data_IF_983666493473
#
_entry.id   IF_983666493473
#
_cell.length_a   1.000
_cell.length_b   1.000
_cell.length_c   1.000
_cell.angle_alpha   90.00
_cell.angle_beta   90.00
_cell.angle_gamma   90.00
#
_symmetry.space_group_name_H-M   'P 1'
#
loop_
_entity.id
_entity.type
_entity.pdbx_description
1 polymer ?
#
# COMPACT_ATOMS: atom_id res chain seq x y z
N UNK A 1 10.56 -6.01 -15.56
CA UNK A 1 9.83 -7.19 -16.86
C UNK A 1 8.73 -7.19 -16.57
N UNK A 2 7.45 -7.04 -16.90
CA UNK A 2 6.29 -7.20 -16.27
C UNK A 2 5.53 -8.02 -17.68
N UNK A 3 6.53 -8.96 -18.37
CA UNK A 3 5.46 -10.14 -19.68
C UNK A 3 4.49 -10.26 -18.95
N UNK A 4 3.04 -9.90 -19.01
CA UNK A 4 1.94 -10.89 -18.72
C UNK A 4 2.28 -12.30 -19.32
N UNK A 5 1.54 -12.83 -18.55
CA UNK A 5 1.48 -14.55 -18.82
C UNK A 5 0.63 -14.32 -19.25
N UNK A 6 0.34 -15.03 -20.80
CA UNK A 6 -0.82 -15.34 -21.39
C UNK A 6 -1.12 -16.73 -20.83
N UNK A 7 -2.06 -17.18 -20.01
CA UNK A 7 -2.52 -18.51 -19.77
C UNK A 7 -2.79 -19.22 -20.90
N UNK A 8 -3.75 -18.72 -21.91
CA UNK A 8 -4.20 -19.90 -23.09
C UNK A 8 -3.09 -19.80 -23.94
N UNK A 9 -1.38 -19.54 -24.07
CA UNK A 9 -0.30 -19.77 -24.87
C UNK A 9 0.40 -20.19 -24.33
N UNK A 10 0.74 -20.69 -23.31
CA UNK A 10 2.13 -21.37 -22.54
C UNK A 10 2.90 -21.91 -23.35
N UNK A 11 4.22 -21.74 -22.65
CA UNK A 11 5.38 -22.76 -23.39
C UNK A 11 5.39 -24.06 -23.93
N UNK A 12 5.00 -24.24 -25.21
CA UNK A 12 5.40 -26.01 -25.01
C UNK A 12 6.56 -26.73 -24.81
N UNK A 13 6.33 -28.05 -24.79
CA UNK A 13 7.15 -29.07 -23.79
C UNK A 13 7.26 -29.24 -22.43
N UNK A 14 6.30 -29.11 -21.88
CA UNK A 14 5.93 -29.10 -20.37
C UNK A 14 4.72 -29.99 -20.22
N UNK A 15 5.72 -30.79 -18.87
CA UNK A 15 4.05 -31.87 -18.72
C UNK A 15 2.90 -30.82 -17.94
N UNK A 16 3.51 -30.12 -16.64
CA UNK A 16 2.54 -28.86 -16.46
C UNK A 16 2.90 -27.49 -16.51
N UNK A 17 2.14 -26.62 -15.41
CA UNK A 17 2.92 -24.97 -15.41
C UNK A 17 2.53 -25.18 -14.14
N UNK A 18 3.36 -24.07 -13.25
CA UNK A 18 2.49 -23.56 -12.47
C UNK A 18 2.73 -21.90 -12.08
N UNK A 19 2.18 -21.07 -12.37
CA UNK A 19 2.00 -20.05 -12.04
C UNK A 19 2.12 -19.69 -10.81
N UNK A 20 3.09 -18.70 -10.80
CA UNK A 20 4.02 -17.93 -9.15
C UNK A 20 3.84 -16.50 -9.28
N UNK A 21 2.94 -15.79 -10.13
CA UNK A 21 3.28 -14.43 -10.14
C UNK A 21 2.74 -13.44 -9.24
N UNK A 22 2.59 -13.87 -8.24
CA UNK A 22 2.01 -13.05 -7.16
C UNK A 22 0.95 -12.29 -7.01
N UNK A 23 0.45 -11.08 -6.45
CA UNK A 23 -0.90 -10.75 -6.96
C UNK A 23 -0.19 -8.74 -6.90
N UNK A 24 -0.30 -8.59 -8.75
CA UNK A 24 0.07 -7.28 -8.80
C UNK A 24 -0.76 -5.68 -8.43
N UNK A 25 -2.02 -5.84 -8.55
CA UNK A 25 -3.35 -5.01 -8.60
C UNK A 25 -3.42 -4.61 -6.77
N UNK A 26 -2.76 -3.84 -7.15
CA UNK A 26 -2.58 -2.43 -5.98
C UNK A 26 -4.14 -2.19 -5.49
N UNK A 27 -4.42 -1.78 -4.34
CA UNK A 27 -5.79 -1.25 -3.85
C UNK A 27 -5.99 -0.10 -4.04
N UNK A 28 -7.00 0.20 -4.48
CA UNK A 28 -7.06 1.86 -4.89
C UNK A 28 -8.26 2.34 -3.88
N UNK A 29 -7.87 4.06 -4.45
CA UNK A 29 -8.98 4.91 -3.13
C UNK A 29 -9.93 5.82 -4.20
N UNK A 30 -11.12 4.92 -4.29
CA UNK A 30 -11.76 5.93 -5.08
C UNK A 30 -12.24 7.10 -4.66
N UNK A 31 -11.87 8.42 -3.90
CA UNK A 31 -12.30 9.45 -3.41
C UNK A 31 -12.32 10.51 -4.34
N UNK A 32 -12.90 12.32 -4.59
CA UNK A 32 -12.41 13.13 -5.15
C UNK A 32 -10.71 13.18 -4.94
N UNK A 33 -10.28 14.42 -6.24
CA UNK A 33 -9.07 14.02 -6.29
C UNK A 33 -8.35 13.05 -6.77
N UNK A 34 -8.43 11.86 -6.75
CA UNK A 34 -7.50 11.29 -7.11
C UNK A 34 -6.60 10.63 -8.20
N UNK A 35 -7.01 11.72 -9.31
CA UNK A 35 -6.48 12.05 -10.39
C UNK A 35 -5.54 12.63 -10.68
N UNK A 36 -5.47 13.68 -9.26
CA UNK A 36 -4.28 14.96 -9.06
C UNK A 36 -2.68 14.14 -9.53
N UNK A 37 -2.02 14.80 -10.27
CA UNK A 37 -0.59 14.88 -10.28
C UNK A 37 -0.16 15.19 -8.60
N UNK A 38 0.39 13.73 -8.51
CA UNK A 38 1.21 13.39 -7.04
C UNK A 38 0.63 12.33 -6.38
N UNK A 39 -0.46 11.93 -6.65
CA UNK A 39 -1.27 10.75 -6.15
C UNK A 39 -0.79 9.40 -6.96
N UNK A 40 0.05 8.71 -6.48
CA UNK A 40 0.52 7.37 -6.92
C UNK A 40 0.54 5.94 -6.00
N UNK A 41 0.53 5.10 -6.90
CA UNK A 41 0.46 3.58 -6.27
C UNK A 41 2.12 3.55 -5.46
N UNK A 42 2.45 2.68 -3.93
CA UNK A 42 3.36 3.15 -3.83
C UNK A 42 4.91 2.35 -4.32
N UNK A 43 3.82 1.46 -5.15
CA UNK A 43 4.85 0.78 -6.15
C UNK A 43 5.70 1.13 -6.98
N UNK A 44 4.68 2.13 -7.66
CA UNK A 44 5.75 3.14 -8.61
C UNK A 44 6.67 3.65 -8.23
N UNK A 45 6.97 4.34 -6.85
CA UNK A 45 8.25 5.16 -6.03
C UNK A 45 9.00 3.91 -5.97
N UNK A 46 8.50 2.87 -5.28
CA UNK A 46 9.67 1.41 -5.46
C UNK A 46 10.15 0.89 -6.17
N UNK A 47 9.26 1.02 -7.81
CA UNK A 47 10.16 0.02 -8.38
C UNK A 47 10.65 0.98 -9.41
N UNK A 48 10.54 2.07 -9.72
CA UNK A 48 11.30 3.16 -10.08
C UNK A 48 12.47 3.39 -9.44
N UNK A 49 12.55 3.72 -8.15
CA UNK A 49 13.51 3.54 -7.28
C UNK A 49 14.52 2.45 -7.27
N UNK A 50 14.32 1.40 -7.47
CA UNK A 50 15.23 0.03 -7.82
C UNK A 50 15.88 0.39 -9.20
N UNK A 51 15.15 0.58 -9.80
CA UNK A 51 15.59 0.82 -11.34
C UNK A 51 16.75 2.04 -11.60
N UNK A 52 16.48 3.01 -10.98
CA UNK A 52 17.34 4.30 -10.64
C UNK A 52 18.38 3.77 -10.13
N UNK A 53 18.22 2.87 -8.96
CA UNK A 53 20.08 2.23 -8.18
C UNK A 53 20.68 1.27 -9.03
N UNK A 54 19.85 0.43 -9.98
CA UNK A 54 19.88 -0.23 -11.11
C UNK A 54 20.97 0.91 -12.60
N UNK A 55 20.74 1.71 -12.47
CA UNK A 55 21.56 2.86 -12.87
C UNK A 55 20.38 3.42 -14.58
N UNK A 56 19.20 3.00 -14.26
CA UNK A 56 18.14 3.76 -15.30
C UNK A 56 18.44 4.94 -14.74
N UNK A 57 18.18 5.83 -15.57
CA UNK A 57 17.46 7.32 -15.82
C UNK A 57 16.53 7.58 -16.41
N UNK A 58 15.77 8.37 -15.62
CA UNK A 58 14.29 8.83 -15.77
C UNK A 58 14.25 10.47 -16.13
N UNK A 59 13.73 10.79 -17.17
CA UNK A 59 13.06 12.45 -17.00
C UNK A 59 12.54 12.94 -16.30
N UNK A 60 12.78 14.39 -15.61
CA UNK A 60 12.01 15.06 -14.51
C UNK A 60 10.86 15.21 -14.48
N UNK A 61 10.03 15.14 -15.77
CA UNK A 61 8.39 14.50 -16.06
C UNK A 61 7.90 13.35 -15.40
N UNK A 62 8.39 12.18 -15.78
CA UNK A 62 8.86 10.88 -15.26
C UNK A 62 8.68 10.23 -13.90
N UNK A 63 10.22 11.22 -13.23
CA UNK A 63 10.30 10.68 -12.05
C UNK A 63 9.78 10.72 -10.87
N UNK A 64 9.20 9.61 -9.99
CA UNK A 64 8.25 9.80 -8.86
C UNK A 64 9.32 10.49 -7.89
N UNK A 65 9.26 11.19 -7.13
CA UNK A 65 10.37 11.57 -5.97
C UNK A 65 9.49 12.29 -4.61
N UNK A 66 10.05 12.10 -3.62
CA UNK A 66 9.89 12.71 -2.38
C UNK A 66 10.52 13.88 -2.59
N UNK A 67 11.88 14.50 -3.46
CA UNK A 67 12.60 15.02 -3.17
C UNK A 67 12.20 16.34 -2.62
N UNK A 68 12.21 17.20 -1.76
CA UNK A 68 11.83 18.58 -1.74
C UNK A 68 10.14 18.51 -1.29
N UNK A 69 9.60 17.49 -0.90
CA UNK A 69 8.21 17.36 -0.46
C UNK A 69 7.66 17.11 0.78
N UNK A 70 6.42 17.43 1.00
CA UNK A 70 5.54 16.77 1.80
C UNK A 70 5.18 15.45 1.35
N UNK A 71 5.18 14.73 2.15
CA UNK A 71 4.77 13.35 1.80
C UNK A 71 3.77 12.68 2.75
N UNK A 72 2.58 12.29 1.88
CA UNK A 72 1.69 10.94 2.80
C UNK A 72 1.73 10.05 2.17
N UNK A 73 2.00 9.03 3.35
CA UNK A 73 1.83 7.61 2.85
C UNK A 73 0.78 7.01 3.60
N UNK A 74 -0.50 6.50 2.82
CA UNK A 74 -1.78 5.45 3.03
C UNK A 74 -1.76 4.47 3.15
N UNK A 75 -1.77 3.99 4.51
CA UNK A 75 -1.23 2.36 4.71
C UNK A 75 -0.61 1.90 5.31
N UNK A 76 -0.12 1.35 6.44
CA UNK A 76 0.34 1.15 7.65
C UNK A 76 1.41 -0.30 7.68
N UNK A 77 1.37 -0.96 6.54
CA UNK A 77 1.58 -2.41 6.21
C UNK A 77 2.89 -2.22 5.32
N UNK A 78 3.88 -2.73 5.52
CA UNK A 78 5.62 -2.89 4.64
C UNK A 78 6.13 -2.40 3.80
N UNK A 79 4.64 -2.48 2.63
CA UNK A 79 4.92 -1.43 1.77
C UNK A 79 4.94 0.03 2.14
N UNK A 80 4.34 0.40 2.78
CA UNK A 80 4.28 1.62 3.04
C UNK A 80 5.26 2.00 3.71
N UNK A 81 6.08 0.91 4.96
CA UNK A 81 7.18 1.58 5.60
C UNK A 81 8.37 1.61 4.80
N UNK A 82 8.71 1.09 3.32
CA UNK A 82 9.61 0.83 2.75
C UNK A 82 9.23 2.57 1.81
N UNK A 83 8.27 2.98 1.25
CA UNK A 83 8.21 4.68 0.94
C UNK A 83 8.23 5.19 2.34
N UNK A 84 8.41 5.22 3.42
CA UNK A 84 9.07 6.32 4.68
C UNK A 84 10.14 6.17 4.10
N UNK A 85 10.96 4.93 4.15
CA UNK A 85 12.18 5.26 4.18
C UNK A 85 12.90 5.41 3.03
N UNK A 86 12.01 5.43 1.82
CA UNK A 86 12.87 5.53 0.64
C UNK A 86 12.58 7.59 -0.01
N UNK A 87 11.50 7.58 0.87
CA UNK A 87 11.19 9.58 0.88
C UNK A 87 12.08 9.91 1.63
N UNK A 88 12.77 9.64 2.78
CA UNK A 88 13.67 10.20 3.66
C UNK A 88 14.87 10.21 2.87
N UNK A 89 15.27 9.21 2.32
CA UNK A 89 16.58 8.70 1.36
C UNK A 89 16.73 9.88 0.12
N UNK A 90 15.22 10.18 -0.36
CA UNK A 90 15.27 10.71 -1.41
C UNK A 90 15.36 12.39 -0.92
N UNK A 91 15.45 13.09 0.28
CA UNK A 91 15.10 13.78 0.74
C UNK A 91 13.86 14.89 1.09
N UNK A 92 12.59 13.79 1.73
CA UNK A 92 11.66 14.46 1.87
C UNK A 92 11.53 15.52 2.92
N UNK A 93 10.95 16.62 2.72
CA UNK A 93 10.72 17.61 3.70
C UNK A 93 9.99 17.70 4.92
N UNK A 94 9.22 16.58 4.95
CA UNK A 94 8.30 15.34 6.00
C UNK A 94 7.66 14.30 5.21
N UNK A 95 7.11 13.00 6.27
CA UNK A 95 6.60 12.26 5.87
C UNK A 95 5.73 11.85 6.98
N UNK A 96 4.32 11.63 6.26
CA UNK A 96 3.39 11.24 7.46
C UNK A 96 2.81 10.00 6.89
N UNK A 97 2.54 8.98 7.69
CA UNK A 97 1.86 7.75 7.54
C UNK A 97 0.63 8.11 8.31
N UNK A 98 -0.51 7.57 7.25
CA UNK A 98 -1.95 7.38 8.15
C UNK A 98 -2.66 6.24 8.08
N UNK A 99 -2.98 5.84 8.68
CA UNK A 99 -3.71 4.07 9.00
C UNK A 99 -5.39 4.25 9.45
N UNK A 100 -6.16 3.52 8.78
CA UNK A 100 -7.47 3.28 9.35
C UNK A 100 -7.78 2.60 10.14
N UNK A 101 -6.82 1.90 10.46
CA UNK A 101 -7.36 0.84 11.68
C UNK A 101 -6.66 1.82 13.08
N UNK A 102 -7.13 1.02 14.04
CA UNK A 102 -6.36 1.36 15.48
C UNK A 102 -4.81 1.23 15.56
N UNK A 103 -4.17 1.91 16.47
CA UNK A 103 -3.05 1.84 16.88
C UNK A 103 -3.10 0.59 17.29
N UNK A 104 -1.85 -0.44 16.70
CA UNK A 104 -1.77 -1.78 17.71
C UNK A 104 -1.39 -1.76 19.30
N UNK A 105 -1.36 -2.38 19.83
CA UNK A 105 -0.27 -2.39 21.32
C UNK A 105 0.82 -2.90 21.17
N UNK A 106 1.89 -2.31 21.73
CA UNK A 106 3.00 -2.61 22.28
C UNK A 106 3.15 -4.41 22.60
N UNK A 107 4.13 -4.57 21.75
CA UNK A 107 4.47 -6.14 22.73
C UNK A 107 3.36 -7.39 22.68
N UNK A 108 3.14 -7.80 23.61
CA UNK A 108 2.10 -9.24 23.19
C UNK A 108 0.44 -8.44 23.31
N UNK A 109 -0.15 -9.24 21.98
CA UNK A 109 -1.60 -8.83 21.96
C UNK A 109 -2.52 -10.01 21.87
N UNK A 110 -3.12 -10.04 23.41
CA UNK A 110 -4.28 -10.99 24.06
C UNK A 110 -5.11 -11.53 23.54
N UNK A 111 -5.61 -10.90 22.22
CA UNK A 111 -6.37 -11.07 21.34
C UNK A 111 -5.95 -11.77 19.66
N UNK A 112 -4.82 -11.65 20.25
CA UNK A 112 -4.00 -12.58 18.50
C UNK A 112 -2.94 -13.06 19.01
N UNK A 113 -3.08 -14.35 20.00
CA UNK A 113 -2.38 -15.52 20.47
C UNK A 113 -1.62 -16.11 19.85
N UNK A 114 -0.63 -17.04 19.76
CA UNK A 114 -0.11 -17.70 18.98
C UNK A 114 -1.06 -19.19 18.97
N UNK A 115 -1.65 -19.73 17.91
CA UNK A 115 -0.58 -19.74 16.50
C UNK A 115 -1.12 -18.54 15.93
N UNK A 116 -2.07 -17.72 15.97
CA UNK A 116 -2.58 -16.53 15.24
C UNK A 116 -1.27 -15.60 15.43
N UNK A 117 -1.68 -14.68 13.65
CA UNK A 117 -0.80 -13.71 13.73
C UNK A 117 -0.67 -13.07 14.37
N UNK A 118 0.55 -12.21 15.64
CA UNK A 118 0.15 -10.77 16.40
C UNK A 118 0.04 -9.83 15.59
N UNK A 119 -0.90 -9.25 15.95
CA UNK A 119 -1.60 -7.69 15.60
C UNK A 119 -1.03 -6.77 16.88
N UNK A 120 0.67 -6.43 16.31
CA UNK A 120 1.03 -5.29 17.37
C UNK A 120 1.71 -4.49 16.63
N UNK A 121 2.29 -3.58 17.16
CA UNK A 121 2.77 -2.45 16.54
C UNK A 121 4.01 -2.52 16.70
N UNK A 122 4.49 -2.66 15.08
CA UNK A 122 5.92 -2.85 13.92
C UNK A 122 6.47 -1.60 14.39
N UNK A 123 7.80 -1.58 14.45
CA UNK A 123 8.54 -0.66 13.92
C UNK A 123 9.95 -0.63 13.39
N UNK A 124 9.93 -0.66 11.92
CA UNK A 124 10.72 -1.09 11.29
C UNK A 124 12.19 -0.06 11.33
N UNK A 125 13.33 -0.53 10.91
CA UNK A 125 13.90 0.89 10.50
C UNK A 125 14.01 1.57 9.45
N UNK A 126 12.95 1.80 8.45
CA UNK A 126 12.21 2.98 8.05
C UNK A 126 11.80 3.45 8.84
N UNK A 127 10.71 3.06 9.74
CA UNK A 127 10.29 4.13 10.50
C UNK A 127 11.20 5.03 11.14
N UNK A 128 12.18 4.17 11.94
CA UNK A 128 13.45 4.52 12.84
C UNK A 128 13.80 5.70 11.68
N UNK A 129 13.97 5.86 10.49
CA UNK A 129 14.48 7.17 9.59
C UNK A 129 13.88 8.32 10.18
N UNK A 130 12.32 8.01 10.76
CA UNK A 130 11.51 9.67 11.16
C UNK A 130 10.41 9.44 10.25
N UNK A 131 9.05 9.52 11.19
CA UNK A 131 7.75 10.12 10.35
C UNK A 131 6.47 9.70 11.45
N UNK A 132 6.03 10.90 11.31
CA UNK A 132 5.04 10.81 11.81
C UNK A 132 3.81 9.82 11.27
N UNK A 133 3.13 8.92 12.64
CA UNK A 133 2.43 7.57 12.60
C UNK A 133 1.65 8.08 13.32
N UNK A 134 0.24 8.18 12.53
CA UNK A 134 -1.57 8.43 12.64
C UNK A 134 -2.25 7.24 12.46
N UNK A 135 -3.07 6.72 13.20
CA UNK A 135 -3.93 5.86 13.01
C UNK A 135 -5.83 6.18 13.31
N UNK A 136 -6.56 5.43 12.89
CA UNK A 136 -7.76 5.76 12.96
C UNK A 136 -8.29 7.21 11.89
N UNK A 137 -7.86 7.26 11.13
CA UNK A 137 -8.24 8.51 9.84
C UNK A 137 -8.31 7.51 8.09
N UNK A 138 -9.35 8.38 8.24
CA UNK A 138 -9.82 7.80 6.64
C UNK A 138 -9.84 8.70 6.29
N UNK A 139 -9.21 9.09 4.58
CA UNK A 139 -9.40 9.65 3.53
C UNK A 139 -10.64 10.22 2.89
N UNK A 140 -10.94 11.59 3.43
CA UNK A 140 -12.43 11.72 2.12
C UNK A 140 -11.78 12.22 0.83
N UNK A 141 -11.38 12.80 0.48
CA UNK A 141 -10.58 13.60 -0.75
C UNK A 141 -8.89 13.89 -0.51
N UNK A 142 -8.50 14.37 -1.52
CA UNK A 142 -7.11 14.89 -2.25
C UNK A 142 -7.92 15.80 -2.74
N UNK A 143 -7.07 17.24 -2.59
CA UNK A 143 -6.95 18.45 -2.24
C UNK A 143 -6.08 19.16 -3.69
N UNK A 144 -6.17 20.01 -4.68
CA UNK A 144 -5.17 20.15 -5.75
C UNK A 144 -5.20 21.79 -6.11
N UNK A 145 -4.67 22.39 -6.38
CA UNK A 145 -4.53 23.59 -6.81
C UNK A 145 -5.05 23.53 -8.76
N UNK A 146 -5.34 24.83 -8.59
CA UNK A 146 -5.95 25.02 -10.44
C UNK A 146 -5.36 24.48 -11.29
N UNK A 147 -3.70 24.15 -11.12
CA UNK A 147 -3.18 23.71 -12.32
C UNK A 147 -3.10 21.94 -11.86
N UNK A 148 -4.10 21.56 -10.95
CA UNK A 148 -4.33 19.63 -10.97
C UNK A 148 -3.08 19.23 -10.28
N UNK A 149 -2.16 19.91 -9.42
CA UNK A 149 -1.08 19.32 -8.46
C UNK A 149 -1.79 18.91 -6.84
N UNK A 150 -1.45 17.97 -6.19
CA UNK A 150 -1.89 17.94 -5.57
C UNK A 150 -1.00 18.62 -4.05
N UNK A 151 -2.07 19.29 -3.03
CA UNK A 151 -1.36 20.11 -2.19
C UNK A 151 -1.94 19.56 -0.98
N UNK A 152 -2.53 18.78 -0.49
CA UNK A 152 -2.81 18.64 0.85
C UNK A 152 -4.07 17.04 0.64
N UNK A 153 -4.50 16.44 1.50
CA UNK A 153 -5.47 15.58 1.64
C UNK A 153 -6.46 15.62 3.10
N UNK A 154 -7.56 16.01 2.74
CA UNK A 154 -8.90 16.22 3.92
C UNK A 154 -8.83 14.57 4.77
N UNK A 155 -9.07 14.27 5.45
CA UNK A 155 -8.86 13.37 6.46
C UNK A 155 -10.34 13.50 7.36
N UNK A 156 -10.50 12.33 8.00
CA UNK A 156 -11.73 12.09 9.02
C UNK A 156 -11.61 11.04 9.70
N UNK A 157 -11.44 11.48 11.64
CA UNK A 157 -10.97 10.46 12.06
C UNK A 157 -12.43 9.25 12.63
N UNK A 158 -12.08 8.43 12.58
CA UNK A 158 -12.81 7.26 12.70
C UNK A 158 -12.74 6.70 13.99
N UNK A 159 -13.68 6.11 14.17
CA UNK A 159 -13.75 5.12 15.35
C UNK A 159 -14.34 3.38 15.06
N UNK A 160 -13.98 2.21 15.80
CA UNK A 160 -14.00 1.46 15.08
C UNK A 160 -14.85 0.60 16.39
N UNK A 161 -16.22 0.47 16.36
CA UNK A 161 -17.15 -0.32 17.30
C UNK A 161 -17.25 -1.41 17.07
N UNK A 162 -17.71 -2.20 18.34
CA UNK A 162 -18.01 -4.17 18.15
C UNK A 162 -19.11 -4.10 16.89
N UNK A 163 -19.32 -4.93 16.69
CA UNK A 163 -20.62 -5.54 15.67
C UNK A 163 -21.10 -6.33 16.67
N UNK A 164 -22.28 -5.86 17.01
CA UNK A 164 -23.64 -6.42 17.55
C UNK A 164 -23.63 -7.71 16.94
N UNK A 165 -24.16 -8.01 15.61
CA UNK A 165 -23.86 -9.16 15.14
C UNK A 165 -22.89 -10.11 15.02
N UNK A 166 -21.49 -9.74 15.87
CA UNK A 166 -20.27 -10.65 15.69
C UNK A 166 -19.84 -10.14 14.54
N UNK A 167 -18.39 -10.48 14.56
CA UNK A 167 -17.77 -10.80 13.15
C UNK A 167 -16.80 -9.56 13.62
N UNK A 168 -16.65 -8.79 12.21
CA UNK A 168 -15.85 -7.53 11.63
C UNK A 168 -16.47 -6.22 12.71
N UNK A 169 -15.42 -5.60 13.41
CA UNK A 169 -15.97 -4.04 14.26
C UNK A 169 -16.80 -3.56 13.08
N UNK A 170 -17.13 -2.45 13.10
CA UNK A 170 -17.50 -1.53 12.52
C UNK A 170 -17.04 0.21 12.34
N UNK A 171 -16.85 0.35 11.04
CA UNK A 171 -15.86 1.84 11.14
C UNK A 171 -16.65 2.89 10.92
N UNK A 172 -16.87 3.44 12.13
CA UNK A 172 -17.62 5.46 11.90
C UNK A 172 -17.07 6.44 12.23
N UNK A 173 -17.21 7.35 10.80
CA UNK A 173 -16.53 8.81 10.69
C UNK A 173 -16.73 8.95 11.61
N UNK A 174 -16.13 10.47 12.91
CA UNK A 174 -16.97 11.25 13.72
C UNK A 174 -17.16 12.54 13.71
N UNK A 175 -16.69 12.63 12.34
CA UNK A 175 -17.05 14.04 11.78
C UNK A 175 -16.06 15.12 12.23
N UNK A 176 -15.04 14.70 12.52
CA UNK A 176 -13.53 15.50 13.25
C UNK A 176 -12.86 15.22 12.43
N UNK A 177 -12.79 15.87 10.88
CA UNK A 177 -11.91 16.57 9.87
C UNK A 177 -10.53 17.68 10.15
N UNK A 178 -9.67 16.72 9.62
CA UNK A 178 -8.51 17.93 9.23
C UNK A 178 -7.88 18.28 7.42
N UNK A 179 -7.02 18.80 7.48
CA UNK A 179 -6.46 18.51 6.01
C UNK A 179 -4.79 18.38 6.36
N UNK A 180 -4.16 17.42 5.73
CA UNK A 180 -2.91 17.21 6.26
C UNK A 180 -2.51 17.82 4.72
N UNK A 181 -0.92 18.56 4.94
CA UNK A 181 -0.25 19.25 4.18
C UNK A 181 0.11 18.11 3.05
N UNK A 182 0.51 17.87 1.42
CA UNK A 182 1.16 16.96 1.09
C UNK A 182 1.41 17.43 -0.19
N UNK A 183 2.36 17.24 -1.15
CA UNK A 183 2.84 17.78 -2.24
C UNK A 183 2.64 15.97 -3.10
N UNK A 184 3.23 15.26 -2.25
CA UNK A 184 3.08 13.97 -2.98
C UNK A 184 2.10 12.97 -1.63
N UNK A 185 1.38 11.75 -2.64
CA UNK A 185 0.45 10.78 -1.70
C UNK A 185 1.14 9.50 -2.09
N UNK A 186 1.61 8.07 -1.29
CA UNK A 186 1.55 6.97 -1.86
C UNK A 186 0.74 6.20 -1.48
N UNK A 187 -0.44 5.77 -1.82
CA UNK A 187 -1.09 4.93 -1.98
C UNK A 187 -0.71 3.47 -1.64
N UNK A 188 -0.45 2.84 -0.14
CA UNK A 188 0.23 1.67 0.37
C UNK A 188 -0.95 0.61 0.49
N UNK A 189 -2.20 0.61 0.60
CA UNK A 189 -2.95 -0.14 1.04
C UNK A 189 -3.40 -1.77 0.87
N UNK A 190 -2.43 -2.42 0.18
CA UNK A 190 -2.02 -3.90 0.25
C UNK A 190 -2.60 -4.18 -1.77
N UNK A 191 -3.02 -5.02 -1.96
CA UNK A 191 -3.30 -6.02 -3.20
C UNK A 191 -4.30 -6.35 -3.38
N UNK A 192 -4.97 -6.15 -4.14
CA UNK A 192 -6.30 -7.54 -4.48
C UNK A 192 -5.70 -8.63 -4.86
N UNK A 193 -7.14 -9.92 -4.02
CA UNK A 193 -6.78 -10.92 -4.47
C UNK A 193 -6.74 -11.12 -5.84
N UNK A 194 -6.02 -12.03 -6.40
CA UNK A 194 -6.31 -12.72 -8.33
C UNK A 194 -7.67 -13.19 -8.08
N UNK A 195 -8.18 -13.22 -9.26
CA UNK A 195 -9.60 -13.73 -9.56
C UNK A 195 -9.07 -15.03 -9.96
N UNK A 196 -10.01 -15.83 -9.64
CA UNK A 196 -10.36 -17.38 -9.39
C UNK A 196 -10.55 -18.07 -10.55
N UNK A 197 -9.91 -18.00 -11.53
CA UNK A 197 -10.93 -18.45 -13.07
C UNK A 197 -10.35 -20.15 -12.88
N UNK A 198 -11.22 -20.44 -13.86
CA UNK A 198 -11.20 -21.92 -14.45
C UNK A 198 -9.79 -22.06 -14.82
N UNK A 199 -8.99 -23.00 -15.17
CA UNK A 199 -7.84 -23.26 -16.32
C UNK A 199 -7.52 -24.61 -16.31
N UNK A 200 -7.09 -24.66 -17.43
CA UNK A 200 -6.83 -25.99 -18.50
C UNK A 200 -6.17 -26.64 -17.61
N UNK A 201 -6.71 -28.18 -17.95
CA UNK A 201 -5.53 -29.70 -17.13
C UNK A 201 -3.84 -28.98 -17.48
N UNK A 202 -3.63 -29.27 -16.00
CA UNK A 202 -1.47 -29.42 -16.24
C UNK A 202 -1.31 -27.69 -15.61
N UNK A 203 -2.35 -27.10 -15.22
CA UNK A 203 -1.95 -25.42 -15.12
C UNK A 203 -2.40 -24.94 -13.62
N UNK A 204 -1.25 -25.50 -12.92
CA UNK A 204 -1.30 -25.07 -11.06
C UNK A 204 -1.08 -23.73 -10.82
N UNK A 205 -1.58 -23.20 -9.92
CA UNK A 205 -1.46 -21.55 -9.28
C UNK A 205 -0.68 -22.05 -7.82
N UNK A 206 0.41 -21.05 -7.40
CA UNK A 206 0.91 -21.00 -6.18
C UNK A 206 1.38 -19.51 -5.82
N UNK A 207 1.49 -19.73 -4.74
CA UNK A 207 1.59 -18.50 -3.71
C UNK A 207 0.63 -17.29 -3.95
N UNK A 208 0.87 -16.16 -3.75
CA UNK A 208 0.12 -15.10 -3.74
C UNK A 208 -0.68 -15.19 -5.06
N UNK A 209 -0.21 -15.57 -5.87
CA UNK A 209 -1.68 -15.97 -7.56
C UNK A 209 -2.05 -17.06 -6.87
N UNK A 210 -2.03 -17.76 -5.79
CA UNK A 210 -3.19 -18.66 -5.42
C UNK A 210 -4.21 -17.77 -4.59
N UNK A 211 -3.56 -17.42 -3.59
CA UNK A 211 -3.83 -17.03 -2.31
C UNK A 211 -4.27 -15.47 -1.99
N UNK A 212 -3.73 -14.58 -2.34
CA UNK A 212 -3.45 -13.15 -2.67
C UNK A 212 -2.49 -12.87 -1.63
N UNK A 213 -2.10 -11.44 -1.54
CA UNK A 213 -0.95 -10.88 -0.95
C UNK A 213 -1.15 -11.48 0.65
N UNK A 214 -0.12 -11.99 0.98
CA UNK A 214 0.04 -13.14 2.17
C UNK A 214 1.48 -12.86 2.64
N UNK A 215 2.51 -13.76 3.85
CA UNK A 215 3.37 -14.03 4.01
C UNK A 215 4.18 -15.14 3.42
N UNK A 216 5.25 -14.79 3.47
CA UNK A 216 6.52 -15.56 2.45
C UNK A 216 6.18 -17.43 2.91
N UNK A 217 6.43 -17.56 4.16
CA UNK A 217 5.36 -18.60 4.74
C UNK A 217 4.31 -19.64 4.39
N UNK A 218 3.44 -18.54 3.70
CA UNK A 218 2.28 -19.18 2.90
C UNK A 218 2.21 -19.10 1.69
N UNK A 219 3.25 -18.83 0.90
CA UNK A 219 3.31 -19.33 -0.34
C UNK A 219 4.25 -20.57 -1.39
#
# INVERSE_FOLDING_TARGET
MNTPIDEDHLPEGYDAWCICTGTPTARDLNVPGRDLKGVHFALELLAQQNRVLAGQTFSKAERVTANGKHVLVIGGGDTGSDCIGTSHRQGALSVTQIEIMPKPPVGTNPATPWPQWPVVLKTSSSHEEGCERRWCLTTNRFIGDSKGHLTGAEVEEVEWLPNPDGGRPIMKPTGKKEVIKADIVFLAMGFLRPEQKARPEGVFVAGDAATGASLVVRC
#
